data_IF_842946881954
#
_entry.id   IF_842946881954
#
_cell.length_a   1.000
_cell.length_b   1.000
_cell.length_c   1.000
_cell.angle_alpha   90.00
_cell.angle_beta   90.00
_cell.angle_gamma   90.00
#
_symmetry.space_group_name_H-M   'P 1'
#
loop_
_entity.id
_entity.type
_entity.pdbx_description
1 polymer ?
#
# COMPACT_ATOMS: atom_id res chain seq x y z
N UNK A 1 -3.72 11.81 5.00
CA UNK A 1 -3.72 10.67 5.51
C UNK A 1 -2.41 10.18 6.74
N UNK A 2 -2.16 11.03 6.84
CA UNK A 2 -1.37 10.98 8.14
C UNK A 2 -2.20 10.41 9.58
N UNK A 3 -3.24 11.04 9.78
CA UNK A 3 -4.36 11.23 10.80
C UNK A 3 -4.87 9.76 10.68
N UNK A 4 -5.37 9.10 9.55
CA UNK A 4 -5.85 7.94 9.18
C UNK A 4 -5.50 6.86 9.39
N UNK A 5 -3.80 7.18 8.97
CA UNK A 5 -2.55 5.51 9.27
C UNK A 5 -2.61 5.30 10.77
N UNK A 6 -2.83 6.45 11.77
CA UNK A 6 -2.57 6.57 13.31
C UNK A 6 -3.48 5.75 13.73
N UNK A 7 -4.63 6.35 13.50
CA UNK A 7 -6.42 5.87 13.84
C UNK A 7 -6.36 4.55 13.20
N UNK A 8 -5.82 3.79 12.19
CA UNK A 8 -6.02 2.11 11.83
C UNK A 8 -5.04 1.54 12.54
N UNK A 9 -3.41 2.29 13.23
CA UNK A 9 -3.16 1.66 13.87
C UNK A 9 -3.39 1.78 15.17
N UNK A 10 -4.11 2.62 15.97
CA UNK A 10 -4.60 2.23 17.16
C UNK A 10 -5.52 1.40 17.02
N UNK A 11 -6.62 1.14 15.89
CA UNK A 11 -7.46 0.15 16.43
C UNK A 11 -7.07 -1.36 15.86
N UNK A 12 -5.43 -1.09 16.18
CA UNK A 12 -5.42 -2.90 16.22
C UNK A 12 -4.63 -3.74 14.89
N UNK A 13 -4.70 -2.61 13.90
CA UNK A 13 -4.23 -3.02 12.35
C UNK A 13 -2.90 -3.07 12.34
N UNK A 14 -2.56 -4.59 11.72
CA UNK A 14 -1.02 -4.62 11.81
C UNK A 14 -0.67 -4.63 10.03
N UNK A 15 -1.33 -5.26 9.06
CA UNK A 15 -1.23 -4.66 7.48
C UNK A 15 -1.59 -3.95 7.07
N UNK A 16 -1.06 -2.73 6.36
CA UNK A 16 -1.65 -1.61 5.57
C UNK A 16 -1.59 -1.50 4.48
N UNK A 17 -2.61 -2.20 3.17
CA UNK A 17 -2.42 -1.56 2.16
C UNK A 17 -2.59 -0.25 1.32
N UNK A 18 -2.04 0.92 0.46
CA UNK A 18 -2.38 1.42 0.07
C UNK A 18 -2.23 1.37 -1.74
N UNK A 19 -3.23 1.78 -2.41
CA UNK A 19 -3.15 1.13 -3.86
C UNK A 19 -3.93 2.65 -4.50
N UNK A 20 -3.93 2.65 -5.55
CA UNK A 20 -4.35 3.52 -6.70
C UNK A 20 -5.90 3.50 -6.91
N UNK A 21 -7.08 3.90 -6.73
CA UNK A 21 -8.23 3.71 -7.16
C UNK A 21 -8.34 3.83 -8.55
N UNK A 22 -8.80 2.45 -8.80
CA UNK A 22 -9.22 2.84 -10.36
C UNK A 22 -10.88 2.26 -10.74
N UNK A 23 -11.09 3.74 -11.52
CA UNK A 23 -12.78 3.79 -11.60
C UNK A 23 -13.13 2.06 -12.33
N UNK A 24 -14.20 1.46 -12.05
CA UNK A 24 -14.48 0.53 -12.76
C UNK A 24 -15.63 0.83 -14.15
N UNK A 25 -16.39 1.58 -14.01
CA UNK A 25 -17.36 1.85 -15.10
C UNK A 25 -17.45 3.88 -14.62
N UNK A 26 -18.20 4.41 -15.86
CA UNK A 26 -18.69 6.07 -16.15
C UNK A 26 -19.33 6.25 -14.26
N UNK A 27 -20.19 4.88 -14.06
CA UNK A 27 -21.11 5.21 -13.07
C UNK A 27 -20.44 5.41 -11.74
N UNK A 28 -19.09 4.88 -11.34
CA UNK A 28 -18.60 4.73 -10.41
C UNK A 28 -17.80 6.58 -10.46
N UNK A 29 -17.46 6.50 -8.62
CA UNK A 29 -16.77 8.08 -8.14
C UNK A 29 -15.30 8.37 -9.92
N UNK A 30 -15.54 9.52 -9.68
CA UNK A 30 -14.83 9.79 -11.20
C UNK A 30 -12.81 9.47 -9.93
N UNK A 31 -11.82 9.55 -10.64
CA UNK A 31 -10.69 9.41 -10.30
C UNK A 31 -10.41 11.12 -10.20
N UNK A 32 -9.94 11.45 -9.14
CA UNK A 32 -10.00 12.78 -9.06
C UNK A 32 -8.30 12.83 -9.18
N UNK A 33 -7.67 12.19 -8.90
CA UNK A 33 -5.87 12.27 -8.64
C UNK A 33 -5.59 11.07 -8.89
N UNK A 34 -4.13 10.96 -10.00
CA UNK A 34 -3.42 9.72 -10.45
C UNK A 34 -2.14 10.42 -9.25
N UNK A 35 -2.28 9.47 -8.15
CA UNK A 35 -0.95 9.42 -7.22
C UNK A 35 0.60 9.27 -8.20
N UNK A 36 1.87 9.96 -7.66
CA UNK A 36 2.95 9.49 -7.99
C UNK A 36 3.52 8.44 -7.36
N UNK A 37 4.64 7.52 -8.20
CA UNK A 37 4.87 6.69 -7.42
C UNK A 37 5.91 6.63 -6.38
N UNK A 38 6.01 7.72 -6.19
CA UNK A 38 7.38 8.34 -5.21
C UNK A 38 6.28 9.19 -3.89
N UNK A 39 4.97 9.21 -4.21
CA UNK A 39 4.32 9.02 -3.00
C UNK A 39 3.60 8.01 -2.29
N UNK A 40 3.34 6.66 -3.15
CA UNK A 40 3.41 5.79 -2.36
C UNK A 40 4.78 5.18 -1.34
N UNK A 41 5.59 5.33 -1.94
CA UNK A 41 7.19 5.43 -0.95
C UNK A 41 7.03 6.25 0.52
N UNK A 42 6.98 7.15 0.36
CA UNK A 42 6.51 7.51 1.29
C UNK A 42 5.57 8.23 2.16
N UNK A 43 4.34 7.43 1.82
CA UNK A 43 3.74 6.68 2.75
C UNK A 43 3.92 5.44 3.12
N UNK A 44 4.64 4.54 2.31
CA UNK A 44 4.97 3.51 3.23
C UNK A 44 6.24 3.24 4.04
N UNK A 45 6.88 4.44 4.11
CA UNK A 45 7.57 4.72 5.10
C UNK A 45 7.42 5.41 6.04
N UNK A 46 6.11 6.34 6.17
CA UNK A 46 5.45 6.84 7.34
C UNK A 46 4.46 5.38 7.87
N UNK A 47 3.61 4.56 7.49
CA UNK A 47 3.32 3.52 7.67
C UNK A 47 4.21 2.77 8.99
N UNK A 48 5.76 2.29 8.32
CA UNK A 48 6.61 1.38 8.45
C UNK A 48 6.95 2.63 10.22
N UNK A 49 7.08 3.99 10.50
CA UNK A 49 7.61 5.01 11.34
C UNK A 49 6.22 4.51 12.30
N UNK A 50 5.01 3.99 12.11
CA UNK A 50 3.68 4.44 12.72
C UNK A 50 3.95 2.68 13.27
N UNK A 51 4.43 1.55 13.30
CA UNK A 51 4.64 0.56 13.23
C UNK A 51 3.66 -0.17 13.39
N UNK A 52 3.04 -0.24 11.69
CA UNK A 52 2.53 -1.62 11.06
C UNK A 52 3.52 -2.39 10.81
N UNK A 53 3.15 -3.97 11.06
CA UNK A 53 3.52 -5.28 10.82
C UNK A 53 4.37 -5.69 9.56
N UNK A 54 3.37 -5.02 8.20
CA UNK A 54 3.33 -5.33 6.85
C UNK A 54 2.86 -3.95 5.72
N UNK A 55 3.28 -3.04 5.02
CA UNK A 55 2.84 -2.21 4.15
C UNK A 55 3.22 -2.88 2.41
N UNK A 56 2.13 -2.27 1.78
CA UNK A 56 1.97 -2.60 0.64
C UNK A 56 1.62 -1.61 -0.08
N UNK A 57 2.31 -0.66 -0.10
CA UNK A 57 1.97 0.44 -1.37
C UNK A 57 2.65 0.54 -2.78
N UNK A 58 1.97 1.16 -3.93
CA UNK A 58 1.61 1.55 -5.29
C UNK A 58 0.06 1.14 -5.79
N UNK A 59 0.78 1.40 -7.16
CA UNK A 59 -0.45 2.03 -7.74
C UNK A 59 -1.61 0.77 -8.19
N UNK A 60 -0.67 -0.65 -8.92
CA UNK A 60 -1.21 -2.16 -8.61
C UNK A 60 -1.35 -2.63 -7.89
N UNK A 61 -0.73 -2.32 -6.35
CA UNK A 61 -1.52 -3.17 -4.91
C UNK A 61 -2.48 -3.83 -5.17
N UNK A 62 -3.15 -4.87 -4.63
CA UNK A 62 -4.60 -5.64 -4.22
C UNK A 62 -4.66 -6.11 -3.57
N UNK A 63 -5.43 -5.96 -2.19
CA UNK A 63 -5.63 -7.07 -1.12
C UNK A 63 -5.11 -8.30 -1.03
N UNK A 64 -5.44 -8.95 -2.15
CA UNK A 64 -4.83 -10.28 -2.36
C UNK A 64 -3.48 -10.78 -2.83
N UNK A 65 -3.03 -9.74 -3.26
CA UNK A 65 -1.67 -9.51 -3.83
C UNK A 65 -0.89 -10.30 -2.41
N UNK A 66 0.09 -11.51 -2.44
CA UNK A 66 1.17 -11.96 -1.52
C UNK A 66 0.49 -12.30 -0.18
N UNK A 67 -1.06 -12.18 -0.08
CA UNK A 67 -0.81 -12.99 1.23
C UNK A 67 -0.95 -14.08 1.54
N UNK A 68 -0.66 -15.01 0.37
CA UNK A 68 -0.05 -16.52 0.75
C UNK A 68 1.62 -16.36 0.46
N UNK A 69 2.02 -15.38 0.79
CA UNK A 69 3.72 -15.53 0.45
C UNK A 69 4.13 -15.52 2.23
N UNK A 70 4.31 -16.59 2.66
CA UNK A 70 4.74 -17.17 3.80
C UNK A 70 5.94 -16.47 4.21
N UNK A 71 6.51 -15.92 5.33
CA UNK A 71 7.82 -15.97 5.66
C UNK A 71 8.70 -16.67 5.35
N UNK A 72 9.38 -16.05 4.27
CA UNK A 72 10.85 -15.78 3.84
C UNK A 72 11.44 -14.17 3.13
N UNK A 73 12.25 -13.85 4.45
CA UNK A 73 13.36 -12.93 3.95
C UNK A 73 12.92 -11.70 3.07
N UNK A 74 12.17 -10.85 3.40
CA UNK A 74 11.78 -9.91 2.35
C UNK A 74 11.28 -8.53 3.38
N UNK A 75 11.55 -7.36 3.14
CA UNK A 75 11.45 -6.23 4.17
C UNK A 75 10.20 -5.97 4.12
N UNK A 76 9.63 -6.07 5.29
CA UNK A 76 8.08 -5.54 5.96
C UNK A 76 7.09 -4.29 5.35
N UNK A 77 7.99 -4.13 4.37
CA UNK A 77 7.57 -2.67 2.97
C UNK A 77 7.37 -3.21 1.69
N UNK A 78 7.01 -3.63 0.97
CA UNK A 78 6.75 -3.28 -0.79
C UNK A 78 6.23 -2.41 -1.26
N UNK A 79 7.33 -1.78 -2.02
CA UNK A 79 6.61 -0.37 -3.05
C UNK A 79 6.76 -0.38 -4.50
N UNK A 80 5.63 -0.91 -4.74
CA UNK A 80 5.73 -1.27 -6.18
C UNK A 80 5.81 -0.01 -7.50
N UNK A 81 6.82 0.42 -7.30
CA UNK A 81 7.39 2.08 -7.87
C UNK A 81 7.86 1.46 -9.44
N UNK A 82 8.01 0.16 -9.98
CA UNK A 82 8.11 -0.90 -10.90
C UNK A 82 7.86 -2.54 -11.03
N UNK A 83 6.76 -2.70 -12.14
CA UNK A 83 6.67 -3.86 -12.08
C UNK A 83 7.81 -5.33 -12.09
N UNK A 84 9.32 -4.47 -12.45
CA UNK A 84 10.00 -5.21 -12.61
C UNK A 84 11.14 -5.55 -11.15
N UNK A 85 10.64 -4.83 -10.12
CA UNK A 85 11.01 -5.39 -8.85
C UNK A 85 10.74 -6.13 -8.03
N UNK A 86 9.34 -6.98 -8.42
CA UNK A 86 8.56 -7.55 -7.28
C UNK A 86 8.65 -9.40 -8.02
N UNK A 87 9.11 -9.87 -9.02
CA UNK A 87 9.29 -10.94 -9.71
C UNK A 87 10.75 -12.08 -9.16
N UNK A 88 11.92 -11.05 -8.55
CA UNK A 88 12.83 -12.09 -8.37
C UNK A 88 13.26 -11.87 -7.13
#
# INVERSE_FOLDING_TARGET
MAGTMAQLRAAGCDLLTVTQYLRPTPRHHPVERWVKPDEFVSWARRAESLGFAGVMSGPLVRSSYRAGAGSTSKPASCVMSNLSKCCL
#
